data_IF_994192151369
#
_entry.id   IF_994192151369
#
_cell.length_a   1.000
_cell.length_b   1.000
_cell.length_c   1.000
_cell.angle_alpha   90.00
_cell.angle_beta   90.00
_cell.angle_gamma   90.00
#
_symmetry.space_group_name_H-M   'P 1'
#
loop_
_entity.id
_entity.type
_entity.pdbx_description
1 polymer ?
#
# COMPACT_ATOMS: atom_id res chain seq x y z
N UNK A 1 -48.29 12.79 -11.65
CA UNK A 1 -47.28 11.66 -12.13
C UNK A 1 -45.89 11.91 -11.67
N UNK A 2 -44.88 11.44 -10.30
CA UNK A 2 -44.08 11.84 -10.37
C UNK A 2 -43.08 10.65 -10.63
N UNK A 3 -42.25 10.78 -11.39
CA UNK A 3 -41.12 10.77 -11.97
C UNK A 3 -39.74 11.30 -11.66
N UNK A 4 -39.58 12.30 -10.77
CA UNK A 4 -38.51 13.12 -10.48
C UNK A 4 -37.70 12.21 -9.28
N UNK A 5 -37.80 10.91 -8.59
CA UNK A 5 -36.85 10.89 -7.59
C UNK A 5 -35.83 9.60 -7.83
N UNK A 6 -35.79 8.70 -8.87
CA UNK A 6 -35.16 7.45 -9.44
C UNK A 6 -33.65 7.70 -9.90
N UNK A 7 -34.01 8.88 -10.60
CA UNK A 7 -32.75 9.66 -11.39
C UNK A 7 -31.42 9.78 -10.30
N UNK A 8 -31.55 10.78 -8.54
CA UNK A 8 -30.84 10.97 -7.76
C UNK A 8 -30.51 9.57 -6.97
N UNK A 9 -31.08 8.36 -6.31
CA UNK A 9 -30.84 7.76 -5.79
C UNK A 9 -29.50 7.01 -6.55
N UNK A 10 -29.72 6.53 -7.92
CA UNK A 10 -28.56 5.68 -8.45
C UNK A 10 -27.31 6.66 -8.44
N UNK A 11 -27.22 7.80 -8.96
CA UNK A 11 -26.05 8.86 -8.27
C UNK A 11 -25.41 8.55 -7.12
N UNK A 12 -25.91 8.84 -6.00
CA UNK A 12 -25.80 8.48 -4.88
C UNK A 12 -25.38 6.98 -4.72
N UNK A 13 -25.64 6.12 -5.18
CA UNK A 13 -25.39 5.28 -4.99
C UNK A 13 -23.61 4.37 -5.47
N UNK A 14 -24.21 5.31 -6.71
CA UNK A 14 -22.64 5.24 -7.47
C UNK A 14 -21.37 5.53 -6.73
N UNK A 15 -21.37 6.73 -6.14
CA UNK A 15 -20.31 7.72 -5.29
C UNK A 15 -20.40 7.00 -4.16
N UNK A 16 -21.25 6.04 -3.55
CA UNK A 16 -21.17 5.62 -2.42
C UNK A 16 -20.22 3.78 -2.59
N UNK A 17 -19.82 3.67 -3.52
CA UNK A 17 -19.63 2.22 -4.40
C UNK A 17 -17.85 2.56 -4.19
N UNK A 18 -17.76 3.86 -5.01
CA UNK A 18 -16.33 4.47 -5.57
C UNK A 18 -15.34 4.38 -4.43
N UNK A 19 -16.27 5.02 -3.30
CA UNK A 19 -15.31 5.54 -1.65
C UNK A 19 -14.79 4.21 -1.08
N UNK A 20 -15.64 3.56 -1.00
CA UNK A 20 -15.22 2.01 0.01
C UNK A 20 -14.15 1.17 -1.03
N UNK A 21 -13.97 0.93 -2.48
CA UNK A 21 -13.48 0.41 -2.99
C UNK A 21 -12.24 0.96 -3.64
N UNK A 22 -12.43 2.23 -3.05
CA UNK A 22 -10.70 2.87 -3.05
C UNK A 22 -10.27 2.91 -1.87
N UNK A 23 -10.41 3.08 -0.52
CA UNK A 23 -10.38 2.39 0.84
C UNK A 23 -9.96 0.90 0.40
N UNK A 24 -10.45 0.27 -0.14
CA UNK A 24 -10.40 -1.39 0.00
C UNK A 24 -8.76 -1.40 -0.63
N UNK A 25 -8.71 -0.86 -1.87
CA UNK A 25 -7.45 -1.05 -2.75
C UNK A 25 -6.56 -0.38 -2.21
N UNK A 26 -6.38 0.79 -1.66
CA UNK A 26 -5.17 1.22 -0.58
C UNK A 26 -5.34 0.21 0.71
N UNK A 27 -6.21 -0.02 1.24
CA UNK A 27 -6.04 -0.81 2.73
C UNK A 27 -5.01 -2.18 2.19
N UNK A 28 -4.93 -2.62 0.82
CA UNK A 28 -3.71 -3.74 0.14
C UNK A 28 -2.60 -3.26 -0.41
N UNK A 29 -2.58 -2.08 -0.19
CA UNK A 29 -1.09 -1.46 -0.24
C UNK A 29 -0.18 -1.65 0.39
N UNK A 30 1.10 -1.69 0.08
CA UNK A 30 2.21 -2.27 0.81
C UNK A 30 3.47 -1.09 0.66
N UNK A 31 3.82 0.19 1.03
CA UNK A 31 4.94 0.95 0.63
C UNK A 31 5.83 0.33 1.89
N UNK A 32 7.09 0.31 0.66
CA UNK A 32 8.22 -0.19 1.07
C UNK A 32 9.31 0.38 0.87
N UNK A 33 10.16 1.43 1.79
CA UNK A 33 10.97 2.01 1.32
C UNK A 33 12.15 1.54 2.02
N UNK A 34 13.96 2.03 1.76
CA UNK A 34 15.11 1.89 2.32
C UNK A 34 15.31 2.16 3.46
N UNK A 35 15.57 1.85 4.55
CA UNK A 35 16.11 2.84 5.74
C UNK A 35 17.05 3.51 5.58
N UNK A 36 17.45 5.04 6.01
CA UNK A 36 18.41 5.77 6.21
C UNK A 36 19.74 5.09 6.41
N UNK A 37 20.48 5.20 5.47
CA UNK A 37 21.82 5.57 5.34
C UNK A 37 22.17 3.65 4.82
N UNK A 38 21.23 3.20 4.39
CA UNK A 38 21.50 1.66 4.23
C UNK A 38 20.63 1.59 2.21
N UNK A 39 21.19 2.35 1.70
CA UNK A 39 20.69 2.04 0.08
C UNK A 39 20.93 1.35 -0.66
N UNK A 40 20.39 -0.41 -0.87
CA UNK A 40 20.09 -0.76 -1.79
C UNK A 40 20.05 0.26 -3.28
N UNK A 41 20.86 -0.31 -4.28
CA UNK A 41 20.61 0.43 -5.45
C UNK A 41 19.27 0.18 -6.23
N UNK A 42 18.18 0.28 -5.50
CA UNK A 42 16.54 -0.73 -5.84
C UNK A 42 16.07 0.05 -7.50
N UNK A 43 16.81 1.01 -7.88
CA UNK A 43 16.58 2.31 -8.94
C UNK A 43 16.44 0.90 -10.27
N UNK A 44 17.60 0.17 -10.27
CA UNK A 44 17.62 -1.46 -11.14
C UNK A 44 16.58 -2.43 -10.91
N UNK A 45 16.06 -2.56 -9.74
CA UNK A 45 15.57 -3.82 -9.75
C UNK A 45 13.86 -3.62 -10.27
N UNK A 46 13.55 -5.16 -10.77
CA UNK A 46 12.30 -4.92 -11.11
C UNK A 46 10.85 -5.13 -10.32
N UNK A 47 10.03 -4.20 -9.73
CA UNK A 47 9.35 -4.27 -8.97
C UNK A 47 8.75 -5.53 -8.54
N UNK A 48 8.14 -6.66 -9.47
CA UNK A 48 7.42 -7.65 -9.37
C UNK A 48 8.54 -8.36 -8.16
N UNK A 49 9.44 -8.43 -9.10
CA UNK A 49 10.34 -9.53 -8.63
C UNK A 49 11.04 -9.25 -7.15
N UNK A 50 11.23 -7.92 -6.61
CA UNK A 50 11.48 -7.78 -5.74
C UNK A 50 10.28 -7.60 -4.13
N UNK A 51 8.84 -8.02 -4.92
CA UNK A 51 8.13 -7.74 -3.90
C UNK A 51 7.68 -9.14 -3.77
N UNK A 52 8.41 -10.47 -4.68
CA UNK A 52 8.33 -11.48 -4.47
C UNK A 52 9.37 -12.18 -3.38
N UNK A 53 10.92 -11.41 -3.61
CA UNK A 53 11.93 -11.75 -2.65
C UNK A 53 12.00 -11.46 -1.65
N UNK A 54 10.99 -10.39 -1.11
CA UNK A 54 11.02 -9.72 0.44
C UNK A 54 9.79 -10.96 0.48
N UNK A 55 9.31 -11.50 -0.10
CA UNK A 55 8.02 -12.58 0.61
C UNK A 55 8.81 -13.74 0.91
N UNK A 56 9.59 -14.08 -0.35
CA UNK A 56 10.46 -15.67 0.14
C UNK A 56 11.21 -15.21 1.58
N UNK A 57 11.82 -13.99 1.94
CA UNK A 57 12.93 -13.50 2.90
C UNK A 57 11.85 -13.64 4.03
N UNK A 58 10.30 -13.05 3.78
CA UNK A 58 9.61 -13.05 4.97
C UNK A 58 8.88 -14.83 5.08
N UNK A 59 9.48 -15.71 4.40
CA UNK A 59 8.72 -16.82 4.15
C UNK A 59 7.47 -16.95 4.12
N UNK A 60 6.48 -15.87 3.61
CA UNK A 60 5.41 -15.84 2.93
C UNK A 60 5.44 -16.54 1.64
N UNK A 61 5.60 -17.86 1.69
CA UNK A 61 5.87 -18.38 -0.07
C UNK A 61 4.42 -18.72 -0.62
N UNK A 62 3.21 -18.63 0.04
CA UNK A 62 1.72 -18.67 -0.31
C UNK A 62 1.51 -17.55 -0.57
N UNK A 63 1.64 -16.74 -0.46
CA UNK A 63 1.63 -14.71 -0.95
C UNK A 63 2.02 -14.48 -2.22
N UNK A 64 3.30 -15.14 -2.58
CA UNK A 64 3.79 -14.92 -3.56
C UNK A 64 3.26 -14.69 -5.18
N UNK A 65 2.05 -15.38 -5.14
CA UNK A 65 1.29 -15.67 -6.31
C UNK A 65 -0.04 -14.64 -6.04
N UNK A 66 -0.19 -14.14 -5.20
CA UNK A 66 -1.02 -12.74 -4.45
C UNK A 66 -0.83 -11.55 -5.25
N UNK A 67 0.77 -11.20 -5.14
CA UNK A 67 1.07 -9.78 -5.71
C UNK A 67 -0.20 -9.16 -6.93
N UNK A 68 -0.51 -8.33 -7.16
CA UNK A 68 -1.14 -8.31 -8.25
C UNK A 68 -0.63 -6.82 -9.14
N UNK A 69 -0.09 -6.01 -7.97
CA UNK A 69 1.14 -5.41 -8.84
C UNK A 69 1.83 -4.81 -7.73
N UNK A 70 3.09 -4.36 -8.51
CA UNK A 70 3.70 -3.72 -8.21
C UNK A 70 4.99 -2.26 -8.90
N UNK A 71 4.97 -1.61 -7.94
CA UNK A 71 5.90 -0.14 -9.01
C UNK A 71 6.63 0.02 -7.83
N UNK A 72 7.58 1.64 -8.77
CA UNK A 72 8.80 1.93 -8.11
C UNK A 72 7.38 3.29 -7.68
N UNK A 73 7.70 3.88 -6.02
CA UNK A 73 7.76 5.09 -5.87
C UNK A 73 8.84 6.06 -5.74
N UNK A 74 8.46 6.73 -7.11
CA UNK A 74 9.71 7.40 -6.99
C UNK A 74 9.62 8.84 -6.18
N UNK A 75 8.52 9.27 -5.32
CA UNK A 75 8.35 10.39 -4.17
C UNK A 75 9.02 9.59 -3.26
N UNK A 76 8.75 8.43 -2.65
CA UNK A 76 9.27 7.74 -1.39
C UNK A 76 10.69 7.19 -1.43
N UNK A 77 11.51 7.31 -2.85
CA UNK A 77 12.61 6.39 -2.87
C UNK A 77 12.29 5.03 -2.92
N UNK A 78 11.34 4.21 -2.84
CA UNK A 78 10.57 3.34 -2.85
C UNK A 78 9.96 2.14 -3.35
N UNK A 79 9.14 1.03 -3.00
CA UNK A 79 8.39 0.27 -4.02
C UNK A 79 6.32 0.38 -3.47
N UNK A 80 5.42 0.04 -3.96
CA UNK A 80 4.63 0.17 -4.17
C UNK A 80 4.27 -1.42 -4.43
N UNK A 81 3.39 -2.30 -3.45
CA UNK A 81 3.24 -3.49 -3.78
C UNK A 81 1.26 -3.45 -3.48
N UNK A 82 0.71 -4.26 -4.82
CA UNK A 82 -0.26 -4.51 -3.88
C UNK A 82 -0.94 -5.94 -3.89
N UNK A 83 -1.52 -6.09 -2.93
CA UNK A 83 -1.79 -7.82 -2.46
C UNK A 83 -3.33 -7.71 -3.00
N UNK A 84 -3.79 -9.31 -3.18
CA UNK A 84 -5.20 -9.32 -3.59
C UNK A 84 -6.27 -9.03 -2.72
N UNK A 85 -5.60 -8.46 -1.14
CA UNK A 85 -6.84 -8.77 -0.31
C UNK A 85 -5.85 -7.80 1.01
N UNK A 86 -6.96 -6.75 1.53
CA UNK A 86 -6.15 -5.96 2.61
C UNK A 86 -5.57 -7.43 4.44
N UNK A 87 -6.40 -8.64 3.99
CA UNK A 87 -5.97 -9.50 5.28
C UNK A 87 -4.11 -9.93 4.71
N UNK A 88 -4.16 -10.31 3.44
CA UNK A 88 -2.24 -10.85 2.94
C UNK A 88 -1.41 -9.08 3.18
N UNK A 89 -2.11 -8.58 2.93
CA UNK A 89 -1.47 -7.17 3.27
C UNK A 89 -0.59 -6.63 4.95
N UNK A 90 -1.72 -7.20 5.93
CA UNK A 90 -1.63 -7.41 6.98
C UNK A 90 -0.40 -8.47 7.50
N UNK A 91 -0.74 -9.62 6.69
CA UNK A 91 0.01 -10.69 7.18
C UNK A 91 1.52 -10.39 6.61
N UNK A 92 1.82 -9.84 5.71
CA UNK A 92 3.01 -9.12 5.98
C UNK A 92 3.69 -8.45 6.35
N UNK A 93 3.37 -7.17 6.71
CA UNK A 93 3.48 -6.06 7.96
C UNK A 93 3.52 -7.46 9.06
N UNK A 94 3.11 -8.12 9.29
CA UNK A 94 2.92 -8.92 10.82
C UNK A 94 4.38 -9.73 10.92
N UNK A 95 4.40 -10.27 9.67
CA UNK A 95 5.67 -11.79 9.26
C UNK A 95 6.98 -10.66 9.44
N UNK A 96 6.83 -9.17 8.83
CA UNK A 96 8.12 -8.14 9.02
C UNK A 96 8.49 -8.02 10.30
N UNK A 97 7.19 -7.35 11.23
CA UNK A 97 7.74 -7.12 12.61
C UNK A 97 8.07 -8.54 13.85
N UNK A 98 7.65 -9.78 12.84
CA UNK A 98 8.03 -10.65 13.97
C UNK A 98 8.89 -11.30 13.74
N UNK A 99 9.91 -11.41 12.39
CA UNK A 99 10.85 -12.59 11.78
C UNK A 99 11.32 -11.47 10.58
N UNK A 100 11.83 -10.83 10.82
CA UNK A 100 12.57 -9.74 9.60
C UNK A 100 13.86 -10.75 8.84
N UNK A 101 13.86 -10.81 7.82
CA UNK A 101 15.15 -11.38 6.98
C UNK A 101 16.03 -10.68 6.98
N UNK A 102 16.94 -10.78 5.86
CA UNK A 102 18.18 -9.86 5.21
C UNK A 102 17.60 -8.99 4.71
N UNK A 103 16.83 -9.01 3.87
CA UNK A 103 16.47 -7.61 2.64
C UNK A 103 15.68 -6.70 3.32
N UNK A 104 14.56 -7.36 3.88
CA UNK A 104 13.59 -6.75 4.79
C UNK A 104 14.06 -5.82 6.38
N UNK A 105 15.44 -6.46 6.61
CA UNK A 105 16.11 -5.44 7.66
C UNK A 105 16.54 -4.18 7.65
N UNK A 106 16.66 -4.09 6.05
CA UNK A 106 17.35 -3.06 5.32
C UNK A 106 16.06 -2.02 5.00
N UNK A 107 15.11 -2.23 4.80
CA UNK A 107 13.58 -1.97 4.20
C UNK A 107 12.82 -1.58 5.75
N UNK A 108 11.98 -0.60 5.41
CA UNK A 108 10.67 -0.44 6.43
C UNK A 108 9.37 -0.26 5.22
N UNK A 109 8.18 -1.16 5.77
CA UNK A 109 7.25 -1.46 5.35
C UNK A 109 6.15 -0.52 5.95
N UNK A 110 5.35 0.07 5.18
CA UNK A 110 3.92 0.57 5.96
C UNK A 110 2.97 0.49 4.70
N UNK A 111 1.53 0.65 5.03
CA UNK A 111 0.20 0.38 4.71
C UNK A 111 -0.27 1.90 3.83
N UNK A 112 -0.66 1.66 2.70
CA UNK A 112 -0.70 2.76 2.12
C UNK A 112 -1.84 3.66 2.66
N UNK A 113 -2.36 3.25 3.82
CA UNK A 113 -3.45 4.32 4.77
C UNK A 113 -3.40 5.11 5.86
N UNK A 114 -1.42 5.01 6.01
CA UNK A 114 -0.91 6.35 6.68
C UNK A 114 -1.02 7.19 5.71
N UNK A 115 -1.92 8.04 5.65
CA UNK A 115 -2.16 9.75 5.43
C UNK A 115 -0.30 10.08 5.89
N UNK A 116 0.56 10.41 4.81
CA UNK A 116 1.02 11.04 5.40
C UNK A 116 1.51 11.97 7.13
N UNK A 117 2.47 11.73 7.59
CA UNK A 117 2.01 13.05 8.86
C UNK A 117 2.21 14.36 8.57
N UNK A 118 1.88 14.80 7.21
CA UNK A 118 1.98 16.35 7.46
C UNK A 118 0.69 17.62 7.00
N UNK A 119 -0.39 16.92 7.56
CA UNK A 119 -1.42 17.32 7.47
C UNK A 119 -1.95 17.89 9.19
N UNK A 120 -1.13 18.00 10.08
CA UNK A 120 -0.86 18.74 10.92
C UNK A 120 -0.39 19.73 11.16
N UNK A 121 0.71 20.43 10.01
CA UNK A 121 1.46 21.99 9.88
C UNK A 121 0.54 22.56 9.49
N UNK A 122 -0.83 22.54 8.45
CA UNK A 122 -1.50 23.46 7.73
C UNK A 122 -2.65 24.20 8.57
N UNK A 123 -2.99 23.65 9.88
CA UNK A 123 -4.06 24.60 10.82
C UNK A 123 -3.23 25.56 11.87
N UNK A 124 -1.78 25.96 12.01
CA UNK A 124 -1.50 26.47 12.65
C UNK A 124 -1.14 27.91 12.17
N UNK A 125 -1.40 28.40 10.44
CA UNK A 125 -1.03 29.34 9.70
C UNK A 125 -2.47 29.91 9.25
N UNK A 126 -3.86 29.49 9.61
CA UNK A 126 -4.61 29.96 9.48
C UNK A 126 -4.80 31.08 10.63
N UNK A 127 -4.39 32.73 10.58
CA UNK A 127 -4.18 33.69 11.35
C UNK A 127 -5.45 34.57 11.29
#
# INVERSE_FOLDING_TARGET
MAFMNVVAFVALLLMSVNAQYDDAVTASQLHVTPIDGETPDITAMVPVFFARDLLKDLKLFNLIGEVEQARHDCSANGFVFQMSNPLQAEQVMKAWATRPGELTKQMQVHLAREECPNDLVRKKNAK
#
